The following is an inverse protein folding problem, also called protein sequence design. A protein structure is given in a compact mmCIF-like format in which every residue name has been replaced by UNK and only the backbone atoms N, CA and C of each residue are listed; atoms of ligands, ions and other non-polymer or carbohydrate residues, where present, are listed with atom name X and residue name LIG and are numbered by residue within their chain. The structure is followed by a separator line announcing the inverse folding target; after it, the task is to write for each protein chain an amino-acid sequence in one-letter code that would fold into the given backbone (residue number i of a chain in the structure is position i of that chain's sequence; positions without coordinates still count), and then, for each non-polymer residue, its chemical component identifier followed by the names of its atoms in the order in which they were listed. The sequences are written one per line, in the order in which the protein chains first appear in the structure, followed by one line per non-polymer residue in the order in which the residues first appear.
data_IF_448391986147
#
_entry.id   IF_448391986147
#
_cell.length_a   1.000
_cell.length_b   1.000
_cell.length_c   1.000
_cell.angle_alpha   90.00
_cell.angle_beta   90.00
_cell.angle_gamma   90.00
#
_symmetry.space_group_name_H-M   'P 1'
#
loop_
_entity.id
_entity.type
_entity.pdbx_description
1 polymer ?
#
# COMPACT_ATOMS: atom_id res chain seq x y z
N UNK A 1 -4.71 -14.90 -15.40
CA UNK A 1 -4.95 -14.32 -16.90
C UNK A 1 -6.39 -14.42 -17.44
N UNK A 2 -6.54 -13.16 -17.81
CA UNK A 2 -8.19 -12.99 -18.42
C UNK A 2 -7.88 -13.89 -19.88
N UNK A 3 -8.25 -14.72 -20.45
CA UNK A 3 -8.30 -15.61 -21.90
C UNK A 3 -8.49 -14.36 -22.64
N UNK A 4 -7.52 -13.66 -23.43
CA UNK A 4 -7.39 -12.59 -24.45
C UNK A 4 -7.96 -13.14 -26.09
N UNK A 5 -8.07 -14.15 -26.38
CA UNK A 5 -8.14 -14.83 -27.53
C UNK A 5 -9.47 -15.91 -27.48
N UNK A 6 -10.46 -15.88 -26.99
CA UNK A 6 -11.58 -16.62 -26.98
C UNK A 6 -12.65 -15.50 -26.85
N UNK A 7 -13.28 -15.75 -28.42
CA UNK A 7 -14.64 -15.35 -28.15
C UNK A 7 -15.87 -15.96 -27.95
N UNK A 8 -15.74 -16.85 -26.73
CA UNK A 8 -16.42 -16.96 -25.84
C UNK A 8 -15.92 -17.33 -24.14
N UNK A 9 -16.59 -17.26 -23.17
CA UNK A 9 -16.39 -17.07 -21.81
C UNK A 9 -16.32 -19.37 -21.99
N UNK A 10 -15.18 -19.59 -21.51
CA UNK A 10 -14.97 -21.17 -21.49
C UNK A 10 -16.03 -21.99 -19.95
N UNK A 11 -16.69 -20.73 -19.38
CA UNK A 11 -17.20 -21.21 -18.04
C UNK A 11 -18.57 -21.53 -17.69
N UNK A 12 -19.03 -19.65 -18.62
CA UNK A 12 -20.85 -19.54 -18.56
C UNK A 12 -20.79 -19.64 -20.31
N UNK A 13 -20.49 -19.99 -21.74
CA UNK A 13 -20.63 -19.72 -22.82
C UNK A 13 -21.01 -18.50 -23.01
N UNK A 14 -20.95 -17.06 -22.17
CA UNK A 14 -21.28 -16.36 -22.81
C UNK A 14 -20.38 -15.70 -23.67
N UNK A 15 -20.50 -14.55 -25.08
CA UNK A 15 -20.18 -13.98 -25.96
C UNK A 15 -19.33 -13.13 -25.17
N UNK A 16 -18.25 -12.86 -25.47
CA UNK A 16 -17.09 -12.49 -24.97
C UNK A 16 -16.33 -11.12 -25.80
N UNK A 17 -16.64 -9.77 -25.58
CA UNK A 17 -16.46 -8.70 -26.43
C UNK A 17 -14.96 -8.65 -26.09
N UNK A 18 -13.73 -8.63 -27.04
CA UNK A 18 -12.91 -8.44 -26.51
C UNK A 18 -12.21 -6.96 -26.62
N UNK A 19 -12.81 -5.76 -26.75
CA UNK A 19 -12.85 -4.35 -26.67
C UNK A 19 -12.93 -4.30 -25.10
N UNK A 20 -14.21 -4.90 -24.72
CA UNK A 20 -14.59 -4.74 -23.51
C UNK A 20 -13.72 -5.46 -22.52
N UNK A 21 -13.46 -6.90 -22.67
CA UNK A 21 -12.30 -7.15 -21.86
C UNK A 21 -10.76 -7.07 -22.17
N UNK A 22 -10.44 -5.88 -22.28
CA UNK A 22 -9.35 -5.38 -22.95
C UNK A 22 -9.43 -4.23 -21.59
N UNK A 23 -10.54 -3.40 -22.05
CA UNK A 23 -11.04 -2.32 -20.79
C UNK A 23 -10.90 -2.75 -19.31
N UNK A 24 -11.71 -4.06 -19.25
CA UNK A 24 -11.39 -4.09 -17.92
C UNK A 24 -10.17 -4.86 -17.20
N UNK A 25 -9.60 -5.43 -18.70
CA UNK A 25 -8.24 -5.80 -17.34
C UNK A 25 -7.08 -4.78 -17.56
N UNK A 26 -7.22 -3.16 -18.10
CA UNK A 26 -6.55 -2.10 -17.82
C UNK A 26 -7.31 -1.46 -16.18
N UNK A 27 -8.18 -1.46 -15.96
CA UNK A 27 -8.83 -1.49 -14.71
C UNK A 27 -9.01 -2.05 -13.36
N UNK A 28 -8.91 -3.79 -13.53
CA UNK A 28 -8.06 -4.14 -12.91
C UNK A 28 -6.94 -3.98 -12.49
N UNK A 29 -6.06 -3.99 -13.68
CA UNK A 29 -4.05 -3.61 -13.14
C UNK A 29 -4.03 -2.87 -12.79
N UNK A 30 -4.94 -1.31 -12.67
CA UNK A 30 -4.63 -0.26 -11.68
C UNK A 30 -5.53 -0.24 -10.28
N UNK A 31 -6.17 -1.22 -10.18
CA UNK A 31 -6.58 -1.59 -9.05
C UNK A 31 -5.58 -2.19 -8.19
N UNK A 32 -5.22 -3.37 -9.16
CA UNK A 32 -4.43 -4.43 -8.15
C UNK A 32 -3.12 -3.86 -7.75
N UNK A 33 -2.33 -2.67 -8.61
CA UNK A 33 -1.48 -2.01 -8.51
C UNK A 33 -1.43 -1.01 -6.89
N UNK A 34 -2.90 -0.64 -7.32
CA UNK A 34 -3.01 0.40 -6.00
C UNK A 34 -3.23 -0.35 -4.21
N UNK A 35 -3.95 -1.52 -4.90
CA UNK A 35 -3.88 -2.22 -3.40
C UNK A 35 -2.11 -3.32 -3.23
N UNK A 36 -1.31 -3.42 -3.79
CA UNK A 36 -0.04 -4.13 -3.61
C UNK A 36 0.87 -2.76 -3.21
N UNK A 37 0.33 -1.50 -3.87
CA UNK A 37 1.51 -0.25 -3.14
C UNK A 37 0.95 0.13 -1.81
N UNK A 38 -0.48 -0.01 -1.55
CA UNK A 38 -1.23 0.04 -0.19
C UNK A 38 -0.46 -1.29 0.80
N UNK A 39 -0.36 -2.23 0.55
CA UNK A 39 -0.09 -3.06 1.70
C UNK A 39 1.62 -3.06 1.76
N UNK A 40 2.14 -2.80 0.43
CA UNK A 40 3.58 -2.82 0.69
C UNK A 40 3.76 -1.04 1.69
N UNK A 41 3.60 -0.31 1.87
CA UNK A 41 3.41 0.94 2.85
C UNK A 41 2.93 0.33 4.23
N UNK A 42 1.99 -0.05 4.32
CA UNK A 42 1.27 -1.12 5.50
C UNK A 42 2.91 -1.64 5.86
N UNK A 43 3.08 -2.91 5.02
CA UNK A 43 4.35 -3.70 5.70
C UNK A 43 5.64 -2.80 5.99
N UNK A 44 5.54 -1.47 5.29
CA UNK A 44 7.07 -0.62 6.10
C UNK A 44 6.96 0.11 7.23
N UNK A 45 5.54 0.27 7.50
CA UNK A 45 4.96 0.95 8.46
C UNK A 45 5.66 -0.22 9.65
N UNK A 46 5.01 -1.68 9.43
CA UNK A 46 5.15 -2.53 10.00
C UNK A 46 6.73 -2.69 10.44
N UNK A 47 7.62 -2.70 9.09
CA UNK A 47 9.32 -2.66 9.53
C UNK A 47 9.74 -1.78 10.31
N UNK A 48 8.61 -0.73 10.91
CA UNK A 48 9.44 0.28 11.37
C UNK A 48 9.26 0.08 12.75
N UNK A 49 8.47 -0.08 13.73
CA UNK A 49 8.06 -0.65 14.49
C UNK A 49 9.63 -1.80 14.86
N UNK A 50 9.83 -2.85 13.86
CA UNK A 50 11.13 -3.94 14.56
C UNK A 50 12.27 -2.52 14.62
N UNK A 51 12.14 -1.69 13.62
CA UNK A 51 13.77 -1.29 13.60
C UNK A 51 13.99 -0.18 14.61
N UNK A 52 12.56 0.43 15.20
CA UNK A 52 12.20 1.31 16.26
C UNK A 52 13.02 0.05 17.72
N UNK A 53 12.51 -1.34 17.60
CA UNK A 53 12.73 -2.11 18.68
C UNK A 53 14.69 -2.34 18.57
N UNK A 54 15.11 -2.66 17.52
CA UNK A 54 15.93 -2.81 17.50
C UNK A 54 16.87 -1.13 17.75
N UNK A 55 16.62 -0.09 17.84
CA UNK A 55 17.19 1.24 17.85
C UNK A 55 17.60 1.14 19.35
N UNK A 56 16.72 0.69 20.13
CA UNK A 56 16.94 1.12 21.78
C UNK A 56 18.28 -0.28 22.45
N UNK A 57 18.75 -0.57 21.27
CA UNK A 57 20.01 -1.75 21.61
C UNK A 57 21.24 -0.98 20.82
N UNK A 58 20.79 -1.09 19.23
CA UNK A 58 21.58 -0.81 18.78
C UNK A 58 21.36 0.25 17.66
N UNK A 59 22.01 1.49 17.80
CA UNK A 59 22.02 2.57 17.27
C UNK A 59 21.94 2.70 16.13
N UNK A 60 22.09 1.07 15.05
CA UNK A 60 22.35 1.32 13.42
C UNK A 60 20.43 1.44 13.32
N UNK A 61 19.24 0.53 13.91
CA UNK A 61 18.21 0.91 14.24
C UNK A 61 17.92 2.14 13.89
N UNK A 62 18.70 3.24 14.62
CA UNK A 62 18.08 4.48 14.45
C UNK A 62 17.81 5.38 12.73
N UNK A 63 18.91 4.54 12.02
CA UNK A 63 18.73 5.45 11.07
C UNK A 63 17.74 4.80 9.86
N UNK A 64 17.29 3.71 10.19
CA UNK A 64 16.31 2.93 9.47
C UNK A 64 15.11 3.32 9.89
N UNK A 65 14.45 3.55 11.01
CA UNK A 65 13.74 4.54 11.38
C UNK A 65 13.79 5.81 10.87
N UNK A 66 14.52 6.51 11.24
CA UNK A 66 14.39 8.20 10.00
C UNK A 66 13.74 7.82 9.24
N UNK A 67 14.59 6.82 8.39
CA UNK A 67 14.24 6.58 6.32
C UNK A 67 12.92 6.35 6.64
N UNK A 68 12.24 5.35 7.37
CA UNK A 68 10.77 5.14 7.28
C UNK A 68 9.93 6.24 7.89
N UNK A 69 10.12 7.35 8.62
CA UNK A 69 9.60 8.25 9.00
C UNK A 69 9.10 9.33 7.91
N UNK A 70 10.46 9.45 6.74
CA UNK A 70 10.07 10.22 5.74
C UNK A 70 9.28 9.62 4.61
N UNK A 71 9.75 8.12 4.41
CA UNK A 71 9.32 7.64 3.30
C UNK A 71 7.95 7.34 3.70
N UNK A 72 7.34 6.60 4.71
CA UNK A 72 5.66 6.31 4.51
C UNK A 72 4.99 7.39 4.67
N UNK A 73 4.99 8.63 5.18
CA UNK A 73 4.37 10.03 4.30
C UNK A 73 4.37 9.64 3.37
N UNK A 74 5.71 9.90 2.50
CA UNK A 74 5.77 10.57 1.13
C UNK A 74 4.91 9.40 0.29
N UNK A 75 5.22 7.65 0.43
CA UNK A 75 4.00 6.96 -0.18
C UNK A 75 2.61 7.24 0.13
N UNK A 76 2.62 7.71 1.09
CA UNK A 76 0.63 7.89 1.46
C UNK A 76 0.30 9.15 0.73
N UNK A 77 1.27 9.91 0.65
CA UNK A 77 0.70 11.25 -0.23
C UNK A 77 0.68 10.61 -1.51
N UNK A 78 1.45 10.08 -2.03
CA UNK A 78 1.91 9.30 -3.57
C UNK A 78 0.94 8.59 -3.64
N UNK A 79 0.21 7.96 -2.81
CA UNK A 79 -1.08 6.89 -3.12
C UNK A 79 -2.04 7.45 -3.36
N UNK A 80 -2.40 8.48 -2.82
CA UNK A 80 -3.69 9.68 -2.38
C UNK A 80 -3.84 9.95 -3.49
N UNK A 81 -2.64 10.64 -4.37
CA UNK A 81 -2.53 11.59 -5.68
C UNK A 81 -3.26 10.47 -6.27
N UNK A 82 -2.49 9.58 -6.66
CA UNK A 82 -2.18 8.40 -7.46
C UNK A 82 -3.30 7.55 -7.42
N UNK A 83 -3.86 7.44 -6.42
CA UNK A 83 -5.21 5.95 -6.74
C UNK A 83 -6.41 6.28 -5.97
N UNK A 84 -6.42 8.04 -5.03
CA UNK A 84 -7.32 8.05 -4.66
C UNK A 84 -8.58 8.31 -5.08
N UNK A 85 -8.70 8.82 -6.24
CA UNK A 85 -9.66 8.82 -7.54
C UNK A 85 -10.21 8.16 -8.42
N UNK A 86 -10.03 6.46 -7.94
CA UNK A 86 -10.57 5.80 -8.59
C UNK A 86 -11.50 5.17 -8.27
N UNK A 87 -12.63 5.30 -9.10
CA UNK A 87 -13.92 4.64 -8.84
C UNK A 87 -14.01 3.40 -9.36
N UNK A 88 -14.19 2.30 -8.24
CA UNK A 88 -14.49 0.77 -8.72
C UNK A 88 -15.30 0.61 -7.74
N UNK A 89 -16.09 -0.71 -7.90
CA UNK A 89 -17.22 -1.40 -6.91
C UNK A 89 -16.09 -2.30 -5.99
N UNK A 90 -14.75 -2.65 -6.71
CA UNK A 90 -13.85 -4.03 -6.16
C UNK A 90 -13.82 -3.91 -4.60
N UNK A 91 -14.22 -4.73 -3.96
CA UNK A 91 -14.04 -4.90 -2.69
C UNK A 91 -11.89 -4.45 -2.20
N UNK A 92 -11.76 -5.27 -2.96
CA UNK A 92 -9.89 -4.89 -2.65
C UNK A 92 -9.62 -3.72 -2.42
N UNK A 93 -10.18 -3.02 -3.18
CA UNK A 93 -9.88 -1.54 -3.35
C UNK A 93 -10.66 -0.82 -1.85
N UNK A 94 -11.26 -0.78 -1.24
CA UNK A 94 -11.63 -0.72 -0.07
C UNK A 94 -10.99 -1.31 0.86
N UNK A 95 -10.42 -2.45 0.90
CA UNK A 95 -9.00 -2.76 1.96
C UNK A 95 -8.00 -2.19 1.52
N UNK A 96 -7.67 -1.64 0.19
CA UNK A 96 -6.52 -0.89 0.09
C UNK A 96 -6.44 0.64 0.79
N UNK A 97 -7.81 1.23 1.10
CA UNK A 97 -8.13 2.16 1.31
C UNK A 97 -7.86 2.34 3.33
N UNK A 98 -8.42 1.03 3.75
CA UNK A 98 -7.97 0.53 4.81
C UNK A 98 -6.61 0.28 5.26
N UNK A 99 -5.74 -0.25 4.33
CA UNK A 99 -4.68 -0.92 4.72
C UNK A 99 -3.28 0.02 5.16
N UNK A 100 -4.11 1.25 3.78
CA UNK A 100 -3.33 2.63 4.13
C UNK A 100 -3.70 3.48 5.09
N UNK A 101 -5.05 3.42 5.69
CA UNK A 101 -5.07 3.94 7.15
C UNK A 101 -4.65 3.38 8.27
N UNK A 102 -4.25 1.56 8.19
CA UNK A 102 -3.13 1.29 9.36
C UNK A 102 -1.97 1.45 9.23
N UNK A 103 -1.68 1.99 8.23
CA UNK A 103 -0.22 2.27 8.04
C UNK A 103 0.18 3.61 8.50
N UNK A 104 -1.12 4.29 8.64
CA UNK A 104 -1.14 5.62 9.28
C UNK A 104 -1.19 5.66 10.38
N UNK A 105 -1.78 4.90 10.85
CA UNK A 105 -2.21 4.41 12.65
C UNK A 105 -0.87 3.45 12.71
N UNK A 106 0.03 2.91 12.36
CA UNK A 106 1.12 2.25 12.27
C UNK A 106 1.80 3.39 12.87
N UNK A 107 2.34 4.02 12.26
CA UNK A 107 3.54 5.38 11.65
C UNK A 107 3.28 6.18 12.92
N UNK A 108 1.98 7.16 12.94
CA UNK A 108 1.72 7.82 14.08
C UNK A 108 2.39 7.35 15.52
N UNK A 109 2.56 6.82 16.39
CA UNK A 109 2.97 6.07 17.39
C UNK A 109 4.24 6.06 17.40
N UNK A 110 5.13 5.10 16.76
CA UNK A 110 6.10 4.74 15.95
C UNK A 110 6.76 6.09 15.83
N UNK A 111 6.80 7.39 14.83
CA UNK A 111 6.92 8.24 15.02
C UNK A 111 7.29 9.22 16.13
N UNK A 112 6.46 9.22 16.77
CA UNK A 112 6.02 10.08 18.38
C UNK A 112 7.03 9.34 19.57
N UNK A 113 7.10 8.07 19.58
CA UNK A 113 7.83 7.33 19.98
C UNK A 113 9.47 7.85 20.06
N UNK A 114 9.85 7.75 19.11
CA UNK A 114 11.12 7.94 18.32
C UNK A 114 11.38 9.28 18.58
N UNK A 115 10.62 10.21 18.55
CA UNK A 115 10.63 11.68 18.64
C UNK A 115 10.90 12.40 20.19
N UNK A 116 9.93 11.72 21.36
CA UNK A 116 10.13 11.77 22.08
C UNK A 116 11.64 11.11 22.81
N UNK A 117 11.80 10.00 22.65
CA UNK A 117 13.10 9.45 22.87
C UNK A 117 14.77 9.84 22.71
N UNK A 118 14.11 10.68 21.30
CA UNK A 118 15.71 11.44 20.81
C UNK A 118 15.59 12.72 21.72
N UNK A 119 14.09 13.69 21.63
CA UNK A 119 14.16 15.34 23.19
C UNK A 119 14.69 14.33 24.61
N UNK A 120 14.41 13.54 24.89
CA UNK A 120 14.94 12.87 26.18
C UNK A 120 16.93 12.99 26.41
N UNK A 121 17.20 12.23 25.25
CA UNK A 121 18.66 11.75 25.33
C UNK A 121 19.47 13.19 25.08
N UNK A 122 18.75 14.18 24.22
CA UNK A 122 19.68 15.47 23.96
C UNK A 122 19.50 16.36 25.37
#
# INVERSE_FOLDING_TARGET
MIYSDSDKCRFCDAPLDRQVAEVAAEVQEKVNEACNHAKWIRNMAGAMWILLLISFIFTAGTAGVFAFFFLIPLYLIFWQFKFGSLKTVDPDYQKAKRDRLIALALWLPAGFIKLLTFYVII
#
